data_IF_142237755089
#
_entry.id   IF_142237755089
#
_cell.length_a   1.000
_cell.length_b   1.000
_cell.length_c   1.000
_cell.angle_alpha   90.00
_cell.angle_beta   90.00
_cell.angle_gamma   90.00
#
_symmetry.space_group_name_H-M   'P 1'
#
loop_
_entity.id
_entity.type
_entity.pdbx_description
1 polymer ?
#
# COMPACT_ATOMS: atom_id res chain seq x y z
N UNK A 1 -1.11 25.27 -37.33
CA UNK A 1 -1.87 25.49 -36.10
C UNK A 1 -1.92 27.12 -35.69
N UNK A 2 -3.26 27.36 -34.75
CA UNK A 2 -2.91 28.56 -34.90
C UNK A 2 -2.25 29.08 -33.62
N UNK A 3 -1.85 29.91 -33.63
CA UNK A 3 -1.18 30.66 -32.75
C UNK A 3 -1.12 30.24 -30.71
N UNK A 4 -2.66 30.74 -30.49
CA UNK A 4 -3.35 30.41 -29.31
C UNK A 4 -3.93 29.54 -28.94
N UNK A 5 -3.86 28.26 -29.64
CA UNK A 5 -3.93 26.63 -29.31
C UNK A 5 -2.68 26.58 -28.94
N UNK A 6 -1.34 26.70 -29.51
CA UNK A 6 -0.20 26.43 -29.11
C UNK A 6 0.18 26.94 -27.47
N UNK A 7 -0.06 28.08 -27.32
CA UNK A 7 -0.16 28.96 -25.97
C UNK A 7 -0.97 28.43 -25.09
N UNK A 8 -2.50 28.09 -25.33
CA UNK A 8 -3.17 27.53 -24.37
C UNK A 8 -2.52 25.71 -23.93
N UNK A 9 -1.85 25.12 -25.19
CA UNK A 9 -1.23 23.78 -24.41
C UNK A 9 0.05 24.12 -23.85
N UNK A 10 0.56 25.25 -24.14
CA UNK A 10 2.19 25.25 -23.31
C UNK A 10 1.73 26.00 -21.57
N UNK A 11 0.57 26.46 -21.33
CA UNK A 11 -0.34 27.17 -20.26
C UNK A 11 -0.57 25.76 -19.59
N UNK A 12 -1.56 24.43 -20.10
CA UNK A 12 -2.06 23.82 -19.29
C UNK A 12 -1.40 22.65 -18.82
N UNK A 13 -0.18 22.07 -19.74
CA UNK A 13 0.79 21.52 -19.59
C UNK A 13 2.08 22.43 -18.42
N UNK A 14 2.07 23.45 -17.94
CA UNK A 14 2.85 24.13 -17.18
C UNK A 14 1.68 23.50 -15.84
N UNK A 15 0.80 24.39 -15.57
CA UNK A 15 -0.51 24.38 -14.98
C UNK A 15 -0.52 22.82 -14.39
N UNK A 16 -0.17 21.79 -15.19
CA UNK A 16 -0.45 20.32 -14.92
C UNK A 16 0.65 20.20 -14.34
N UNK A 17 1.98 20.09 -14.30
CA UNK A 17 2.92 20.33 -14.12
C UNK A 17 3.02 21.02 -12.51
N UNK A 18 2.99 22.03 -12.31
CA UNK A 18 2.82 22.83 -11.06
C UNK A 18 2.39 22.38 -10.27
N UNK A 19 0.69 22.23 -10.86
CA UNK A 19 -0.01 20.97 -9.79
C UNK A 19 0.62 19.72 -9.06
N UNK A 20 1.03 18.82 -9.65
CA UNK A 20 1.42 17.52 -9.38
C UNK A 20 2.58 17.55 -8.81
N UNK A 21 3.76 18.33 -9.21
CA UNK A 21 5.05 19.03 -8.38
C UNK A 21 4.60 19.81 -7.05
N UNK A 22 3.64 20.55 -6.79
CA UNK A 22 3.17 21.25 -5.70
C UNK A 22 2.47 20.25 -4.88
N UNK A 23 1.70 19.39 -5.11
CA UNK A 23 0.34 18.43 -4.67
C UNK A 23 1.14 17.10 -4.16
N UNK A 24 1.09 17.06 -5.14
CA UNK A 24 1.32 15.08 -5.15
C UNK A 24 2.88 14.82 -4.93
N UNK A 25 3.96 15.19 -5.79
CA UNK A 25 4.77 14.80 -5.66
C UNK A 25 5.52 14.98 -4.52
N UNK A 26 6.48 13.93 -3.99
CA UNK A 26 7.21 13.14 -2.56
C UNK A 26 6.06 13.87 -1.14
N UNK A 27 4.43 13.66 -1.61
CA UNK A 27 3.70 14.01 -0.60
C UNK A 27 3.45 13.48 0.79
N UNK A 28 4.36 12.13 0.07
CA UNK A 28 4.20 10.92 1.51
C UNK A 28 4.88 11.26 2.71
N UNK A 29 6.12 12.14 2.34
CA UNK A 29 7.00 12.67 3.35
C UNK A 29 6.52 13.36 4.74
N UNK A 30 5.33 13.89 4.44
CA UNK A 30 4.26 14.76 4.95
C UNK A 30 3.83 13.42 5.81
N UNK A 31 2.97 13.05 4.89
CA UNK A 31 2.00 12.31 5.44
C UNK A 31 2.17 11.36 6.60
N UNK A 32 3.29 11.10 6.44
CA UNK A 32 3.91 9.84 7.64
C UNK A 32 3.56 10.45 8.92
N UNK A 33 4.24 11.62 8.92
CA UNK A 33 4.54 12.69 9.95
C UNK A 33 3.18 12.87 10.71
N UNK A 34 2.25 13.04 9.66
CA UNK A 34 0.97 13.40 10.45
C UNK A 34 0.50 12.10 10.83
N UNK A 35 0.37 10.64 10.24
CA UNK A 35 0.09 9.19 10.94
C UNK A 35 0.68 8.93 12.13
N UNK A 36 2.19 9.28 11.95
CA UNK A 36 2.80 9.24 13.64
C UNK A 36 1.87 10.05 14.46
N UNK A 37 1.92 11.47 14.53
CA UNK A 37 1.21 12.17 15.45
C UNK A 37 -0.10 11.69 15.61
N UNK A 38 -1.06 11.03 14.84
CA UNK A 38 -2.50 10.40 14.80
C UNK A 38 -2.33 9.32 15.77
N UNK A 39 -1.18 8.61 15.27
CA UNK A 39 -1.17 7.62 16.28
C UNK A 39 -0.54 7.64 17.95
N UNK A 40 0.32 8.97 17.90
CA UNK A 40 0.57 8.95 19.54
C UNK A 40 -0.59 9.46 20.29
N UNK A 41 -1.37 10.50 19.67
CA UNK A 41 -2.66 10.87 20.37
C UNK A 41 -3.60 9.58 20.32
N UNK A 42 -4.06 8.55 19.38
CA UNK A 42 -4.43 7.53 19.66
C UNK A 42 -3.93 6.45 21.13
N UNK A 43 -2.79 6.20 20.97
CA UNK A 43 -2.36 5.54 22.32
C UNK A 43 -2.38 6.40 23.25
N UNK A 44 -2.30 7.66 23.17
CA UNK A 44 -2.10 8.44 24.17
C UNK A 44 -3.70 8.64 25.08
N UNK A 45 -5.03 8.47 24.39
CA UNK A 45 -6.22 8.40 24.70
C UNK A 45 -6.75 7.37 25.54
N UNK A 46 -6.32 6.32 25.09
CA UNK A 46 -6.85 5.45 25.30
C UNK A 46 -6.62 4.64 27.44
N UNK A 47 -5.65 5.34 27.79
CA UNK A 47 -5.28 5.03 29.14
C UNK A 47 -5.98 6.43 30.27
N UNK A 48 -6.65 7.63 29.64
CA UNK A 48 -7.88 8.08 30.45
C UNK A 48 -8.43 7.33 31.09
N UNK A 49 -9.10 6.18 31.11
CA UNK A 49 -9.23 4.86 31.92
C UNK A 49 -8.31 4.55 33.23
N UNK A 50 -7.32 4.54 33.51
CA UNK A 50 -7.03 3.99 34.06
C UNK A 50 -5.88 4.68 34.71
N UNK A 51 -5.90 5.79 36.22
CA UNK A 51 -5.25 7.01 36.72
C UNK A 51 -4.02 6.03 37.08
N UNK A 52 -3.22 6.08 35.95
CA UNK A 52 -1.36 6.02 36.55
C UNK A 52 -0.91 7.22 36.52
N UNK A 53 -0.96 7.99 37.31
CA UNK A 53 -0.20 9.47 37.28
C UNK A 53 1.56 9.07 36.99
N UNK A 54 2.30 8.99 35.75
CA UNK A 54 3.29 9.08 35.69
C UNK A 54 3.71 8.26 34.23
N UNK A 55 2.62 7.70 33.84
CA UNK A 55 3.34 7.25 32.46
C UNK A 55 2.67 7.66 31.29
N UNK A 56 3.17 8.79 30.67
CA UNK A 56 2.84 8.58 29.15
C UNK A 56 3.08 7.71 28.18
N UNK A 57 2.32 7.09 27.67
CA UNK A 57 2.59 6.07 26.47
C UNK A 57 3.16 6.83 25.43
N UNK A 58 4.66 6.08 25.25
CA UNK A 58 5.59 7.12 24.35
C UNK A 58 5.52 5.90 22.99
N UNK A 59 5.45 6.33 21.99
CA UNK A 59 5.63 5.42 20.07
C UNK A 59 6.93 6.20 20.24
N UNK A 60 7.62 4.82 19.82
CA UNK A 60 8.57 4.72 19.05
C UNK A 60 8.86 4.94 17.21
N UNK A 61 9.77 5.65 16.50
CA UNK A 61 9.80 5.44 15.03
C UNK A 61 11.09 5.27 14.40
N UNK A 62 11.38 4.60 13.46
CA UNK A 62 12.38 4.33 12.87
C UNK A 62 12.52 4.51 11.83
N UNK A 63 13.83 5.54 10.73
CA UNK A 63 13.24 5.84 9.48
C UNK A 63 14.43 5.26 8.83
N UNK A 64 14.03 4.09 8.04
CA UNK A 64 15.51 3.50 7.08
C UNK A 64 15.06 3.96 5.88
N UNK A 65 15.31 5.54 5.49
CA UNK A 65 15.07 6.13 4.30
C UNK A 65 16.75 6.70 4.54
N UNK A 66 16.57 7.38 3.24
CA UNK A 66 17.60 8.68 3.11
C UNK A 66 17.46 9.64 3.70
N UNK A 67 18.74 10.47 4.55
CA UNK A 67 18.98 11.33 4.95
C UNK A 67 18.07 12.36 4.40
N UNK A 68 17.05 13.71 5.29
CA UNK A 68 16.46 14.48 5.00
C UNK A 68 15.29 14.00 4.32
N UNK A 69 15.10 13.06 4.05
CA UNK A 69 13.61 12.52 2.98
C UNK A 69 12.14 13.04 3.99
N UNK A 70 12.44 13.47 5.27
CA UNK A 70 10.88 14.01 5.52
C UNK A 70 11.63 14.92 6.33
N UNK A 71 10.65 16.54 6.79
CA UNK A 71 10.77 17.44 7.87
C UNK A 71 11.22 17.78 9.13
N UNK A 72 11.18 16.01 9.32
CA UNK A 72 11.56 15.67 10.94
C UNK A 72 11.27 16.99 12.18
N UNK A 73 11.81 17.81 12.03
CA UNK A 73 12.23 19.08 13.55
C UNK A 73 10.59 19.95 13.02
N UNK A 74 10.38 19.82 12.26
CA UNK A 74 8.58 20.86 11.74
C UNK A 74 7.35 20.41 11.98
N UNK A 75 7.83 19.16 11.88
CA UNK A 75 6.68 17.80 11.98
C UNK A 75 6.31 16.95 12.44
N UNK A 76 7.48 16.90 13.14
CA UNK A 76 8.04 16.11 14.60
C UNK A 76 7.88 16.86 16.01
N UNK A 77 7.08 17.54 16.52
CA UNK A 77 6.86 18.00 17.60
C UNK A 77 5.95 17.63 18.77
N UNK A 78 6.42 16.72 19.08
CA UNK A 78 5.36 16.04 20.15
C UNK A 78 6.78 15.33 20.68
N UNK A 79 6.67 15.48 22.48
CA UNK A 79 7.56 15.32 23.35
C UNK A 79 7.48 13.22 23.67
N UNK A 80 6.27 12.87 23.01
CA UNK A 80 5.96 11.31 23.56
C UNK A 80 6.14 10.77 22.36
N UNK A 81 6.72 11.42 21.22
CA UNK A 81 7.46 10.57 20.04
C UNK A 81 8.73 10.44 19.70
N UNK A 82 9.48 9.33 20.10
CA UNK A 82 11.39 8.70 20.30
C UNK A 82 11.26 8.56 18.98
N UNK A 83 11.86 9.61 18.45
CA UNK A 83 12.53 8.84 16.82
C UNK A 83 14.45 8.65 16.65
N UNK A 84 14.32 7.85 15.42
CA UNK A 84 15.85 8.07 14.96
C UNK A 84 15.56 8.06 13.50
N UNK A 85 16.36 8.38 12.89
CA UNK A 85 16.82 8.75 11.09
C UNK A 85 18.26 7.98 11.34
N UNK A 86 18.52 7.63 10.15
CA UNK A 86 19.58 6.99 9.27
C UNK A 86 20.35 9.01 9.13
N UNK A 87 21.72 9.21 9.42
CA UNK A 87 22.86 9.98 9.88
C UNK A 87 23.29 10.36 8.40
N UNK A 88 23.56 11.88 8.06
CA UNK A 88 24.24 11.83 6.64
C UNK A 88 25.37 13.30 7.24
N UNK A 89 25.91 13.06 8.85
CA UNK A 89 26.60 14.08 9.48
C UNK A 89 28.17 14.17 8.09
N UNK A 90 28.44 15.24 7.62
CA UNK A 90 29.67 15.16 7.11
C UNK A 90 30.60 15.09 7.94
N UNK A 91 32.01 14.72 7.37
CA UNK A 91 33.17 14.46 8.34
C UNK A 91 33.79 15.27 8.59
N UNK A 92 33.42 16.50 9.76
CA UNK A 92 34.03 17.61 9.89
C UNK A 92 35.48 17.54 10.66
N UNK A 93 35.89 16.24 11.33
CA UNK A 93 36.58 16.17 12.11
C UNK A 93 37.74 15.23 11.66
N UNK A 94 37.63 14.74 10.18
CA UNK A 94 38.48 14.20 9.47
C UNK A 94 39.92 14.41 8.77
N UNK A 95 40.62 14.17 8.70
CA UNK A 95 41.85 14.13 7.93
C UNK A 95 41.45 14.38 6.26
N UNK A 96 42.17 14.74 5.23
CA UNK A 96 41.84 14.16 4.09
C UNK A 96 42.16 12.89 3.28
N UNK A 97 42.88 12.16 4.21
CA UNK A 97 42.82 10.76 3.59
C UNK A 97 41.87 10.15 4.22
N UNK A 98 41.15 10.14 5.16
CA UNK A 98 39.89 9.90 5.97
C UNK A 98 38.62 10.37 5.23
N UNK A 99 38.76 11.64 4.84
CA UNK A 99 37.32 12.01 4.32
C UNK A 99 37.31 11.53 2.83
N UNK A 100 38.33 10.82 2.02
CA UNK A 100 38.13 10.47 1.04
C UNK A 100 37.51 8.62 1.01
N UNK A 101 37.76 8.24 2.65
CA UNK A 101 37.10 6.77 2.57
C UNK A 101 36.05 6.29 3.65
N UNK A 102 35.56 8.05 3.69
CA UNK A 102 34.55 8.70 4.38
C UNK A 102 33.13 8.27 3.82
N UNK A 103 32.34 7.25 4.37
CA UNK A 103 30.78 6.90 4.11
C UNK A 103 29.51 6.99 5.41
N UNK A 104 28.66 8.15 4.95
CA UNK A 104 27.76 8.36 5.80
C UNK A 104 26.60 7.03 6.45
N UNK A 105 26.32 7.13 7.37
CA UNK A 105 25.38 6.14 8.01
C UNK A 105 24.47 5.74 7.35
N UNK A 106 23.84 6.67 5.98
CA UNK A 106 22.51 6.27 5.12
C UNK A 106 23.17 5.38 4.41
N UNK A 107 24.56 6.24 3.74
CA UNK A 107 24.82 4.92 2.14
C UNK A 107 25.31 3.62 3.04
N UNK A 108 26.17 3.89 4.42
CA UNK A 108 26.40 2.03 5.05
C UNK A 108 25.18 1.69 4.81
N UNK A 109 24.06 2.10 5.54
CA UNK A 109 22.98 1.08 5.33
C UNK A 109 22.22 0.59 3.90
N UNK A 110 22.57 1.55 3.08
CA UNK A 110 21.90 1.36 1.37
C UNK A 110 22.61 0.43 1.19
N UNK A 111 24.17 0.86 0.89
CA UNK A 111 24.99 -0.54 0.92
C UNK A 111 24.94 -1.63 0.87
N UNK A 112 24.53 -2.10 2.10
CA UNK A 112 24.54 -3.58 2.89
C UNK A 112 23.82 -3.25 4.20
N UNK A 113 22.16 -3.42 4.13
CA UNK A 113 20.95 -3.42 5.00
C UNK A 113 21.06 -4.39 6.02
N UNK A 114 21.66 -5.59 5.65
CA UNK A 114 21.34 -6.66 6.10
C UNK A 114 22.49 -6.67 7.33
N UNK A 115 23.94 -6.21 7.04
CA UNK A 115 25.09 -6.33 7.93
C UNK A 115 24.44 -4.84 8.91
N UNK A 116 24.15 -3.72 8.28
CA UNK A 116 24.17 -2.37 9.25
C UNK A 116 22.63 -2.60 9.98
N UNK A 117 21.84 -3.54 9.73
CA UNK A 117 20.85 -3.92 11.11
C UNK A 117 21.22 -4.93 11.72
N UNK A 118 22.20 -5.74 11.64
CA UNK A 118 23.14 -6.72 12.23
C UNK A 118 24.22 -5.87 13.35
N UNK A 119 24.70 -4.87 13.33
CA UNK A 119 25.65 -4.06 13.75
C UNK A 119 25.47 -2.76 14.68
N UNK A 120 24.20 -2.08 13.63
CA UNK A 120 23.83 -1.00 14.41
C UNK A 120 22.00 -1.26 15.00
N UNK A 121 22.12 -2.29 15.32
CA UNK A 121 21.01 -2.21 16.25
C UNK A 121 21.15 -3.19 17.75
N UNK A 122 20.36 -2.62 19.07
CA UNK A 122 20.58 -3.21 19.63
C UNK A 122 19.97 -4.66 19.58
N UNK A 123 21.21 -5.43 19.99
CA UNK A 123 21.08 -6.75 20.02
C UNK A 123 20.58 -7.41 18.72
N UNK A 124 20.95 -6.47 17.81
CA UNK A 124 20.88 -6.77 15.82
C UNK A 124 19.48 -7.65 15.60
N UNK A 125 19.73 -8.69 14.53
CA UNK A 125 18.76 -9.01 14.52
C UNK A 125 18.00 -10.61 15.50
N UNK A 126 18.54 -10.69 16.50
CA UNK A 126 18.41 -11.61 17.46
C UNK A 126 17.26 -11.37 18.64
N UNK A 127 17.41 -9.90 18.50
CA UNK A 127 16.71 -9.38 19.43
C UNK A 127 15.57 -8.30 19.22
N UNK A 128 14.66 -9.07 18.35
CA UNK A 128 13.67 -8.50 17.75
C UNK A 128 12.31 -8.26 18.51
N UNK A 129 12.43 -6.84 19.05
CA UNK A 129 11.07 -6.74 20.34
C UNK A 129 9.67 -7.73 19.13
N UNK A 130 8.73 -7.88 20.20
CA UNK A 130 7.55 -9.23 19.79
C UNK A 130 5.95 -8.22 20.38
N UNK A 131 6.40 -7.01 21.16
CA UNK A 131 5.28 -5.76 21.25
C UNK A 131 5.68 -4.48 21.47
N UNK A 132 4.92 -3.77 20.73
CA UNK A 132 5.32 -2.42 21.06
C UNK A 132 5.50 -1.77 22.31
N UNK A 133 6.32 -1.21 22.65
CA UNK A 133 7.08 -0.06 23.87
C UNK A 133 5.45 0.51 24.48
N UNK A 134 4.80 0.89 23.98
CA UNK A 134 3.38 1.34 24.69
C UNK A 134 3.00 0.51 25.00
N UNK A 135 2.73 -1.06 24.70
CA UNK A 135 2.17 -1.81 25.47
C UNK A 135 2.86 -2.46 26.94
N UNK A 136 4.02 -2.63 26.12
CA UNK A 136 5.26 -3.20 26.88
C UNK A 136 4.85 -2.17 28.32
N UNK A 137 4.41 -3.04 29.77
CA UNK A 137 4.61 -1.98 31.01
C UNK A 137 6.72 -1.89 31.31
N UNK A 138 7.35 -1.85 30.19
CA UNK A 138 9.11 -1.56 30.47
C UNK A 138 8.68 -0.31 30.67
N UNK A 139 9.53 -0.33 32.22
CA UNK A 139 10.11 1.16 32.16
C UNK A 139 10.74 1.79 31.29
N UNK A 140 10.17 2.96 30.54
CA UNK A 140 10.80 4.06 29.36
C UNK A 140 11.84 4.03 29.86
N UNK A 141 13.10 4.21 28.70
CA UNK A 141 14.32 4.73 29.11
C UNK A 141 13.80 6.09 28.95
N UNK A 142 14.55 6.84 30.51
CA UNK A 142 14.33 8.49 30.88
C UNK A 142 15.21 9.29 29.71
N UNK A 143 15.37 9.05 28.20
CA UNK A 143 15.95 9.33 27.36
C UNK A 143 15.13 10.57 26.84
N UNK A 144 16.07 12.00 26.51
CA UNK A 144 15.39 12.75 25.82
C UNK A 144 14.99 12.64 24.51
N UNK A 145 14.07 13.26 23.15
CA UNK A 145 13.87 12.84 22.22
C UNK A 145 15.20 12.88 21.38
N UNK A 146 15.94 14.20 21.79
CA UNK A 146 17.30 14.51 20.80
C UNK A 146 17.93 13.32 21.17
N UNK A 147 18.65 12.78 22.59
CA UNK A 147 19.34 11.97 22.72
C UNK A 147 19.04 10.25 22.31
N UNK A 148 17.51 10.16 22.21
CA UNK A 148 16.84 8.71 21.63
C UNK A 148 17.32 9.09 19.81
N UNK A 149 17.45 10.21 19.05
CA UNK A 149 17.82 10.57 18.24
C UNK A 149 19.82 10.07 17.82
N UNK A 150 20.01 10.27 18.76
CA UNK A 150 21.44 9.81 18.45
C UNK A 150 22.63 8.80 19.17
N UNK A 151 21.55 7.96 19.51
CA UNK A 151 21.52 7.00 20.42
C UNK A 151 22.37 6.07 19.32
N UNK A 152 23.69 5.29 19.45
CA UNK A 152 23.99 4.36 18.69
C UNK A 152 24.70 3.57 19.80
N UNK A 153 24.23 1.89 19.55
CA UNK A 153 23.45 1.62 18.43
C UNK A 153 22.28 2.23 18.28
N UNK A 154 20.97 1.77 17.43
CA UNK A 154 19.57 2.07 17.30
C UNK A 154 19.02 1.56 18.31
N UNK A 155 17.68 1.71 19.34
CA UNK A 155 16.81 0.80 19.00
C UNK A 155 15.54 0.84 18.52
N UNK A 156 14.97 -0.82 18.38
CA UNK A 156 14.11 -1.16 17.95
C UNK A 156 12.85 -0.25 17.89
N UNK A 157 12.27 0.26 17.17
CA UNK A 157 11.12 1.34 17.58
C UNK A 157 9.99 0.47 17.21
N UNK A 158 8.96 1.07 17.40
CA UNK A 158 7.38 0.72 17.36
C UNK A 158 7.05 0.39 16.28
N UNK A 159 7.81 1.69 15.48
CA UNK A 159 6.94 1.88 13.97
C UNK A 159 8.56 1.84 12.88
N UNK A 160 8.61 1.55 11.82
CA UNK A 160 9.95 1.38 11.38
C UNK A 160 9.27 1.75 9.63
N UNK A 161 9.61 3.31 9.43
CA UNK A 161 9.22 3.64 8.15
C UNK A 161 10.44 3.32 6.75
N UNK A 162 10.04 3.16 6.05
CA UNK A 162 10.69 3.44 4.70
C UNK A 162 10.29 3.59 3.50
N UNK A 163 11.21 3.88 2.39
CA UNK A 163 10.29 3.66 0.90
C UNK A 163 9.97 2.71 0.81
N UNK A 164 9.33 2.07 -0.40
CA UNK A 164 8.82 1.29 -1.16
C UNK A 164 9.76 0.10 -1.51
N UNK A 165 10.64 0.74 -2.38
CA UNK A 165 11.93 -0.02 -3.13
C UNK A 165 13.12 -0.73 -2.08
N UNK A 166 12.77 -0.63 -0.78
CA UNK A 166 13.60 -1.02 0.14
C UNK A 166 13.02 -2.39 0.88
N UNK A 167 11.23 -2.72 0.49
CA UNK A 167 10.27 -3.63 1.18
C UNK A 167 10.82 -5.11 0.56
N UNK A 168 11.54 -5.65 -0.19
CA UNK A 168 11.57 -6.67 -0.68
C UNK A 168 13.14 -7.38 -0.04
N UNK A 169 13.44 -6.28 0.68
CA UNK A 169 14.88 -6.83 1.02
C UNK A 169 14.73 -6.72 2.52
N UNK A 170 13.96 -5.68 3.35
CA UNK A 170 13.39 -6.08 4.95
C UNK A 170 12.55 -7.41 5.15
N UNK A 171 11.32 -7.46 3.92
CA UNK A 171 10.53 -8.69 3.95
C UNK A 171 11.55 -9.51 4.03
N UNK A 172 12.20 -10.04 3.55
CA UNK A 172 13.57 -10.73 3.79
C UNK A 172 13.89 -11.23 4.76
N UNK A 173 14.88 -9.55 5.60
CA UNK A 173 15.84 -9.85 6.60
C UNK A 173 14.33 -9.96 7.74
N UNK A 174 13.50 -9.01 7.90
CA UNK A 174 12.46 -9.42 9.05
C UNK A 174 11.41 -10.14 9.13
N UNK A 175 11.57 -11.03 8.41
CA UNK A 175 10.14 -12.07 7.84
C UNK A 175 9.95 -12.85 9.32
N UNK A 176 11.24 -13.04 10.38
CA UNK A 176 10.50 -13.58 11.67
C UNK A 176 10.57 -13.02 12.72
N UNK A 177 10.18 -11.54 12.36
CA UNK A 177 9.90 -10.31 13.40
C UNK A 177 8.07 -10.20 13.61
N UNK A 178 7.98 -9.74 14.11
CA UNK A 178 6.90 -9.13 14.47
C UNK A 178 6.18 -8.03 14.04
N UNK A 179 6.96 -7.61 12.98
CA UNK A 179 6.75 -5.85 12.44
C UNK A 179 5.71 -6.72 11.10
N UNK A 180 4.75 -6.15 10.68
CA UNK A 180 3.99 -5.90 9.15
C UNK A 180 3.27 -4.75 9.29
N UNK A 181 2.93 -4.85 7.59
CA UNK A 181 2.46 -3.45 7.56
C UNK A 181 1.13 -2.90 8.04
N UNK A 182 1.03 -1.95 8.69
CA UNK A 182 0.10 -1.27 9.38
C UNK A 182 -0.47 -0.05 8.66
N UNK A 183 0.43 0.54 7.86
CA UNK A 183 -0.40 1.71 6.69
C UNK A 183 0.76 2.03 5.87
N UNK A 184 0.18 2.45 4.97
CA UNK A 184 1.01 3.01 3.48
C UNK A 184 0.72 4.19 3.07
N UNK A 185 1.07 5.01 2.43
CA UNK A 185 1.05 6.12 1.75
C UNK A 185 1.54 6.36 0.43
N UNK A 186 0.93 7.14 -0.65
CA UNK A 186 1.65 7.59 -2.00
C UNK A 186 2.33 8.43 -1.86
N UNK A 187 3.74 8.45 -2.30
CA UNK A 187 4.67 9.58 -2.60
C UNK A 187 4.90 10.25 -3.59
N UNK A 188 5.19 9.22 -4.87
CA UNK A 188 5.62 9.68 -6.15
C UNK A 188 5.47 9.34 -7.17
N UNK A 189 5.29 9.52 -8.59
CA UNK A 189 5.32 8.54 -9.52
C UNK A 189 7.00 8.44 -9.98
N UNK A 190 7.61 9.12 -9.35
CA UNK A 190 8.99 9.30 -10.39
C UNK A 190 10.05 9.83 -9.07
N UNK A 191 10.99 9.16 -8.54
CA UNK A 191 12.08 10.22 -8.37
C UNK A 191 13.57 9.88 -8.85
N UNK A 192 14.83 11.20 -8.77
CA UNK A 192 15.68 10.90 -9.48
C UNK A 192 16.59 9.96 -8.48
N UNK A 193 16.43 9.56 -7.33
CA UNK A 193 17.27 9.23 -6.63
C UNK A 193 16.34 7.79 -6.03
N UNK A 194 17.01 6.78 -7.10
CA UNK A 194 16.05 5.41 -6.61
C UNK A 194 15.85 4.98 -5.48
N UNK A 195 16.92 5.29 -4.17
CA UNK A 195 16.33 5.18 -3.06
C UNK A 195 15.01 5.65 -2.65
N UNK A 196 14.55 6.76 -2.96
CA UNK A 196 13.09 7.72 -2.75
C UNK A 196 12.32 7.11 -3.57
N UNK A 197 11.65 5.85 -4.21
CA UNK A 197 11.04 5.66 -5.15
C UNK A 197 9.97 4.49 -4.49
N UNK A 198 8.76 5.02 -5.42
CA UNK A 198 7.74 4.04 -4.85
C UNK A 198 6.79 5.05 -3.35
N UNK A 199 6.02 4.12 -2.75
CA UNK A 199 5.01 5.02 -1.94
C UNK A 199 5.91 5.02 -0.30
N UNK A 200 5.97 5.21 0.41
CA UNK A 200 6.31 5.33 2.02
C UNK A 200 5.36 4.50 3.06
N UNK A 201 6.00 3.39 3.25
CA UNK A 201 5.47 2.14 3.59
C UNK A 201 5.88 2.24 5.44
N UNK A 202 4.73 2.04 6.47
CA UNK A 202 5.05 2.14 7.59
C UNK A 202 4.75 0.61 8.06
N UNK A 203 5.69 0.01 8.66
CA UNK A 203 5.54 -1.12 9.42
C UNK A 203 5.34 -0.97 11.58
N UNK A 204 4.67 -1.70 11.69
CA UNK A 204 4.56 -1.83 13.30
C UNK A 204 4.59 -3.05 13.92
N UNK A 205 4.59 -3.03 15.29
CA UNK A 205 4.92 -4.14 15.76
C UNK A 205 3.34 -4.72 16.76
N UNK A 206 2.11 -3.72 16.42
CA UNK A 206 1.25 -3.94 16.93
C UNK A 206 0.04 -4.66 16.16
N UNK A 207 -0.55 -5.94 16.69
CA UNK A 207 -1.03 -7.25 15.68
C UNK A 207 -2.49 -6.43 15.42
N UNK A 208 -3.23 -5.47 16.46
CA UNK A 208 -4.21 -4.98 16.34
C UNK A 208 -3.99 -4.10 15.02
N UNK A 209 -3.25 -3.11 15.40
CA UNK A 209 -2.96 -2.08 13.83
C UNK A 209 -3.39 -2.29 12.68
N UNK A 210 -1.89 -3.33 12.72
CA UNK A 210 -1.34 -4.37 11.80
C UNK A 210 -3.21 -5.37 11.26
N UNK A 211 -4.25 -5.91 11.91
CA UNK A 211 -5.48 -6.23 11.46
C UNK A 211 -6.33 -4.98 10.96
N UNK A 212 -6.42 -4.02 11.56
CA UNK A 212 -7.21 -3.19 11.23
C UNK A 212 -6.81 -2.56 10.05
N UNK A 213 -5.42 -2.50 9.70
CA UNK A 213 -5.04 -2.37 7.93
C UNK A 213 -5.67 -3.16 7.18
N UNK A 214 -5.20 -4.13 7.27
CA UNK A 214 -5.46 -5.17 6.56
C UNK A 214 -6.78 -5.25 6.38
N UNK A 215 -7.75 -5.25 7.61
CA UNK A 215 -9.38 -5.21 6.95
C UNK A 215 -9.86 -3.86 6.01
N UNK A 216 -8.76 -2.92 6.59
CA UNK A 216 -9.26 -1.63 5.39
C UNK A 216 -8.88 -1.73 4.62
N UNK A 217 -7.81 -2.20 4.04
CA UNK A 217 -6.96 -3.09 2.47
C UNK A 217 -8.13 -3.49 2.37
N UNK A 218 -8.39 -4.23 2.20
CA UNK A 218 -9.50 -5.61 2.33
C UNK A 218 -10.62 -4.81 1.40
N UNK A 219 -10.96 -4.28 2.71
CA UNK A 219 -12.47 -3.50 2.22
C UNK A 219 -12.42 -2.73 0.69
N UNK A 220 -11.50 -1.85 1.11
CA UNK A 220 -11.21 -1.05 0.04
C UNK A 220 -11.34 -1.40 -1.41
N UNK A 221 -10.31 -2.38 -1.60
CA UNK A 221 -10.58 -3.30 -2.76
C UNK A 221 -11.52 -4.03 -3.41
N UNK A 222 -12.43 -4.82 -2.12
CA UNK A 222 -13.46 -5.33 -2.13
C UNK A 222 -14.61 -4.02 -3.17
N UNK A 223 -14.24 -2.64 -2.64
CA UNK A 223 -15.32 -1.78 -3.48
C UNK A 223 -14.92 -1.24 -4.56
N UNK A 224 -13.72 -1.16 -4.69
CA UNK A 224 -13.42 -1.33 -5.90
C UNK A 224 -13.43 -2.29 -6.76
N UNK A 225 -13.23 -3.58 -6.77
CA UNK A 225 -13.59 -4.12 -7.61
C UNK A 225 -15.15 -4.60 -7.64
N UNK A 226 -16.04 -4.07 -6.83
CA UNK A 226 -17.67 -4.01 -7.15
C UNK A 226 -18.08 -2.47 -7.73
N UNK A 227 -17.01 -1.54 -7.74
CA UNK A 227 -17.95 -0.63 -8.49
C UNK A 227 -17.08 -0.69 -10.31
N UNK A 228 -16.13 -1.24 -10.85
CA UNK A 228 -15.29 -1.77 -11.72
C UNK A 228 -16.31 -2.90 -11.72
N UNK A 229 -17.23 -3.89 -11.65
CA UNK A 229 -18.27 -4.79 -11.88
C UNK A 229 -19.48 -4.01 -12.47
N UNK A 230 -19.89 -2.97 -11.40
CA UNK A 230 -21.27 -2.48 -11.92
C UNK A 230 -20.99 -1.53 -13.09
N UNK A 231 -19.92 -0.47 -13.46
CA UNK A 231 -19.60 -0.26 -14.61
C UNK A 231 -19.48 -1.41 -15.45
N UNK A 232 -19.38 -2.40 -15.75
CA UNK A 232 -19.19 -3.47 -17.07
C UNK A 232 -20.57 -3.71 -16.28
N UNK A 233 -21.55 -3.87 -15.98
CA UNK A 233 -22.92 -4.26 -15.89
C UNK A 233 -23.80 -3.08 -16.59
N UNK A 234 -23.22 -2.03 -16.42
CA UNK A 234 -23.89 -1.14 -17.25
C UNK A 234 -23.76 -0.97 -18.57
N UNK A 235 -22.45 -1.18 -18.98
CA UNK A 235 -22.00 -0.81 -20.24
C UNK A 235 -22.48 -2.42 -21.17
N UNK A 236 -22.71 -3.24 -20.48
CA UNK A 236 -23.22 -4.21 -21.04
C UNK A 236 -24.77 -4.30 -21.06
N UNK A 237 -25.49 -3.25 -20.24
CA UNK A 237 -26.85 -3.20 -19.97
C UNK A 237 -27.34 -2.26 -21.33
N UNK A 238 -25.75 -0.97 -21.21
CA UNK A 238 -26.20 -0.01 -22.44
C UNK A 238 -26.13 -0.35 -23.50
N UNK A 239 -25.03 -1.46 -24.08
CA UNK A 239 -24.71 -2.44 -25.22
C UNK A 239 -26.07 -3.36 -25.70
N UNK A 240 -26.74 -3.98 -24.75
CA UNK A 240 -27.51 -4.75 -25.32
C UNK A 240 -28.49 -4.63 -25.91
N UNK A 241 -28.73 -5.27 -27.16
CA UNK A 241 -29.57 -4.91 -28.32
C UNK A 241 -30.96 -4.76 -27.64
N UNK A 242 -31.55 -3.63 -27.87
CA UNK A 242 -32.42 -2.95 -27.13
C UNK A 242 -33.74 -4.21 -27.73
N UNK A 243 -34.79 -4.67 -27.19
CA UNK A 243 -36.20 -4.93 -27.68
C UNK A 243 -36.44 -3.82 -28.17
N UNK A 244 -36.61 -3.39 -29.50
CA UNK A 244 -37.66 -2.63 -30.37
C UNK A 244 -38.87 -1.89 -29.73
N UNK A 245 -37.92 -0.80 -28.89
CA UNK A 245 -39.41 0.13 -28.36
C UNK A 245 -40.13 0.36 -29.63
N UNK A 246 -41.39 -0.23 -29.27
CA UNK A 246 -42.41 -0.07 -30.17
C UNK A 246 -42.56 1.24 -30.82
N UNK A 247 -42.52 1.68 -32.49
CA UNK A 247 -42.15 2.86 -32.81
C UNK A 247 -44.17 3.58 -31.85
N UNK A 248 -43.99 4.86 -32.48
CA UNK A 248 -45.22 5.55 -31.95
C UNK A 248 -46.81 5.12 -32.84
N UNK A 249 -46.30 5.21 -34.05
CA UNK A 249 -46.85 4.15 -34.92
C UNK A 249 -47.84 3.20 -35.07
N UNK A 250 -47.18 2.28 -33.93
CA UNK A 250 -47.72 0.92 -33.73
C UNK A 250 -49.27 0.88 -32.73
N UNK A 251 -49.10 2.14 -32.45
CA UNK A 251 -50.32 2.32 -31.47
C UNK A 251 -51.99 2.73 -31.98
N UNK A 252 -51.85 2.82 -33.75
CA UNK A 252 -53.03 3.48 -34.39
C UNK A 252 -53.74 2.48 -34.56
N UNK A 253 -53.05 0.86 -34.55
CA UNK A 253 -53.75 -0.41 -35.67
C UNK A 253 -54.41 -1.47 -34.74
N UNK A 254 -54.19 -1.20 -33.18
CA UNK A 254 -54.97 -2.18 -32.01
C UNK A 254 -56.22 -1.44 -31.54
N UNK A 255 -57.05 -1.36 -32.26
CA UNK A 255 -58.55 -1.15 -31.84
C UNK A 255 -59.25 -1.95 -32.08
N UNK A 256 -59.16 -3.33 -32.67
CA UNK A 256 -60.21 -4.62 -32.93
C UNK A 256 -59.61 -5.58 -32.65
N UNK A 257 -58.56 -6.11 -31.53
CA UNK A 257 -59.16 -7.62 -31.29
C UNK A 257 -58.43 -7.77 -29.80
N UNK A 258 -59.43 -7.83 -28.58
CA UNK A 258 -59.39 -8.09 -27.18
C UNK A 258 -58.54 -9.81 -26.78
N UNK A 259 -57.33 -9.31 -26.35
CA UNK A 259 -56.85 -10.37 -25.42
C UNK A 259 -55.81 -10.31 -24.46
N UNK A 260 -55.96 -10.46 -23.59
CA UNK A 260 -55.24 -9.86 -22.11
C UNK A 260 -54.23 -11.29 -22.15
N UNK A 261 -53.07 -10.67 -22.13
CA UNK A 261 -51.76 -11.42 -21.91
C UNK A 261 -50.77 -10.79 -20.88
N UNK A 262 -50.21 -10.76 -19.75
CA UNK A 262 -49.22 -10.42 -19.07
C UNK A 262 -48.14 -11.48 -19.64
N UNK A 263 -47.01 -10.87 -20.42
CA UNK A 263 -45.92 -11.83 -20.38
C UNK A 263 -45.00 -10.61 -19.30
N UNK A 264 -44.44 -11.04 -17.96
CA UNK A 264 -42.72 -10.49 -17.02
C UNK A 264 -42.33 -11.40 -18.00
N UNK A 265 -41.17 -11.17 -18.55
CA UNK A 265 -39.86 -11.31 -19.09
C UNK A 265 -39.32 -11.31 -17.50
N UNK A 266 -39.24 -12.48 -16.88
CA UNK A 266 -38.20 -12.58 -16.05
C UNK A 266 -36.88 -13.97 -16.91
N UNK A 267 -35.75 -13.16 -16.70
CA UNK A 267 -34.73 -13.41 -16.86
C UNK A 267 -33.91 -13.83 -15.75
N UNK A 268 -33.41 -15.17 -15.31
CA UNK A 268 -33.13 -16.01 -14.80
C UNK A 268 -31.43 -16.34 -14.43
N UNK A 269 -30.82 -16.57 -14.25
CA UNK A 269 -28.99 -17.00 -14.18
C UNK A 269 -28.58 -18.20 -14.24
N UNK A 270 -27.78 -18.98 -14.94
CA UNK A 270 -27.46 -20.53 -15.47
C UNK A 270 -27.02 -21.26 -14.07
N UNK A 271 -26.34 -20.41 -12.79
CA UNK A 271 -26.34 -20.96 -11.52
C UNK A 271 -27.08 -20.22 -10.25
N UNK A 272 -28.60 -19.89 -10.63
CA UNK A 272 -29.30 -19.85 -9.74
C UNK A 272 -29.93 -20.78 -8.81
N UNK A 273 -29.55 -21.64 -7.78
CA UNK A 273 -30.09 -22.33 -7.35
C UNK A 273 -31.71 -22.42 -6.81
N UNK A 274 -32.43 -22.91 -7.11
CA UNK A 274 -33.95 -23.00 -7.04
C UNK A 274 -33.82 -23.54 -5.93
N UNK A 275 -34.44 -22.85 -4.52
CA UNK A 275 -34.67 -22.76 -3.40
C UNK A 275 -35.85 -23.89 -3.13
N UNK A 276 -36.72 -25.25 -3.21
CA UNK A 276 -37.87 -25.02 -3.11
C UNK A 276 -37.77 -25.71 -1.59
N UNK A 277 -39.00 -24.74 -0.99
CA UNK A 277 -39.36 -25.06 0.36
C UNK A 277 -40.78 -26.13 0.24
N UNK A 278 -40.46 -27.46 1.26
CA UNK A 278 -41.70 -27.74 1.54
C UNK A 278 -41.64 -28.21 2.69
N UNK A 279 -42.89 -27.54 3.56
CA UNK A 279 -42.98 -27.49 4.79
C UNK A 279 -41.94 -27.43 5.67
N UNK A 280 -41.23 -26.16 5.42
CA UNK A 280 -40.37 -25.60 6.50
C UNK A 280 -39.29 -26.53 7.20
N UNK A 281 -39.13 -27.70 6.10
CA UNK A 281 -37.66 -28.03 6.92
C UNK A 281 -36.87 -28.34 6.10
N UNK A 282 -35.24 -28.13 6.11
CA UNK A 282 -34.24 -28.32 5.51
C UNK A 282 -33.16 -28.97 5.49
N UNK A 283 -33.15 -29.94 4.56
CA UNK A 283 -32.34 -31.07 4.43
C UNK A 283 -31.45 -31.31 3.59
N UNK A 284 -29.87 -31.41 3.70
CA UNK A 284 -29.35 -31.27 2.73
C UNK A 284 -29.07 -32.90 1.79
N UNK A 285 -29.55 -32.64 0.62
CA UNK A 285 -29.25 -33.35 -0.04
C UNK A 285 -27.96 -33.95 -0.85
N UNK A 286 -26.93 -34.78 -0.51
CA UNK A 286 -25.85 -35.11 -0.53
C UNK A 286 -26.20 -36.08 -1.84
N UNK A 287 -26.29 -35.67 -3.14
CA UNK A 287 -25.84 -35.96 -4.52
C UNK A 287 -23.92 -36.71 -4.58
N UNK A 288 -23.67 -37.66 -4.80
CA UNK A 288 -22.46 -38.25 -5.24
C UNK A 288 -23.03 -38.22 -6.56
N UNK A 289 -21.61 -37.11 -7.80
CA UNK A 289 -21.99 -37.25 -8.69
C UNK A 289 -20.41 -37.47 -9.29
N UNK A 290 -20.17 -38.86 -9.81
CA UNK A 290 -19.09 -39.13 -11.07
C UNK A 290 -18.69 -38.35 -11.52
N UNK A 291 -17.76 -37.71 -11.29
CA UNK A 291 -17.33 -37.08 -12.08
C UNK A 291 -15.69 -37.44 -12.70
N UNK A 292 -15.61 -38.36 -13.99
CA UNK A 292 -14.56 -38.52 -15.39
C UNK A 292 -14.15 -37.18 -15.81
N UNK A 293 -13.25 -37.01 -15.34
CA UNK A 293 -11.74 -36.21 -15.66
C UNK A 293 -11.97 -36.21 -17.24
N UNK A 294 -11.86 -35.11 -18.15
CA UNK A 294 -11.47 -35.33 -19.56
C UNK A 294 -10.20 -35.33 -19.51
N UNK A 295 -9.62 -36.33 -20.06
CA UNK A 295 -8.24 -36.56 -20.61
C UNK A 295 -7.99 -35.48 -22.19
N UNK A 296 -7.02 -34.46 -21.46
CA UNK A 296 -6.97 -33.57 -22.45
C UNK A 296 -5.60 -33.99 -23.17
N UNK A 297 -6.13 -34.17 -24.18
CA UNK A 297 -4.57 -34.50 -25.76
C UNK A 297 -4.45 -33.12 -25.86
N UNK A 298 -2.73 -32.70 -25.38
CA UNK A 298 -1.93 -31.83 -25.89
C UNK A 298 -2.08 -31.50 -27.63
N UNK A 299 -2.77 -30.59 -28.50
CA UNK A 299 -2.32 -30.24 -29.96
C UNK A 299 -0.67 -30.16 -29.93
N UNK A 300 0.10 -31.33 -31.01
CA UNK A 300 1.67 -31.06 -30.90
C UNK A 300 1.71 -30.12 -31.75
N UNK A 301 3.25 -29.38 -31.14
CA UNK A 301 4.00 -28.18 -31.47
C UNK A 301 4.33 -28.41 -33.15
N UNK A 302 4.36 -27.75 -33.81
CA UNK A 302 4.71 -28.02 -35.31
C UNK A 302 6.15 -26.80 -35.04
N UNK A 303 7.29 -27.76 -35.04
CA UNK A 303 8.76 -27.23 -35.47
C UNK A 303 8.74 -26.01 -36.32
N UNK A 304 8.91 -24.80 -35.91
CA UNK A 304 9.20 -23.81 -37.25
C UNK A 304 10.93 -23.58 -37.16
N UNK A 305 11.45 -24.15 -37.85
CA UNK A 305 13.14 -23.78 -38.62
C UNK A 305 13.79 -22.49 -37.96
N UNK A 306 14.26 -22.95 -37.02
CA UNK A 306 15.62 -22.03 -36.64
C UNK A 306 15.97 -21.11 -37.90
N UNK A 307 16.44 -20.20 -38.41
CA UNK A 307 17.46 -19.32 -39.53
C UNK A 307 17.99 -18.56 -38.68
N UNK A 308 19.19 -18.86 -38.25
CA UNK A 308 20.40 -17.96 -37.82
C UNK A 308 20.66 -16.90 -39.56
N UNK A 309 20.76 -15.62 -39.07
CA UNK A 309 21.85 -14.80 -39.58
C UNK A 309 22.70 -13.97 -38.97
N UNK A 310 23.84 -14.53 -39.39
CA UNK A 310 25.14 -13.48 -38.27
C UNK A 310 25.39 -12.67 -39.02
N UNK A 311 26.18 -11.70 -38.14
CA UNK A 311 26.61 -10.29 -38.41
C UNK A 311 26.10 -9.29 -38.90
N UNK A 312 26.66 -7.92 -38.99
CA UNK A 312 27.43 -7.05 -38.53
C UNK A 312 27.51 -5.62 -38.09
N UNK A 313 28.23 -5.38 -37.15
CA UNK A 313 29.13 -4.54 -36.73
C UNK A 313 28.84 -3.04 -36.78
N UNK A 314 29.39 -1.97 -35.97
CA UNK A 314 29.73 -0.97 -36.27
C UNK A 314 28.53 0.28 -36.48
N UNK A 315 28.49 1.07 -35.27
CA UNK A 315 28.77 2.50 -35.01
C UNK A 315 28.56 2.82 -33.47
#
# INVERSE_FOLDING_TARGET
MPRRLSLVFLLLVNITVAIYTSVYHASGTLNVLSYLRDQQQAHTTVDKSAYSPGSSQRITAGFLMPCHSTPWRSHLVDPNIHAWALSCEPPVDLTEPQKAVYVDEADQFYNDPSQFLRENMVGGLRHLPRKPSYLASSKSLEASPQAYQQATPHEWPDYLIFFAQLEPTLHSFLRSSSYGECWRTWNTAWHDDSRRRGDIIVWCLDPTEQAAWRSATRKRTLEHRDHQFDRIVETLRKNAPGQRKSSPWTRWTSSLSGRSASSTWSWSWPWERRRRSWFGIQLPVWKKSSWTLPTWTWPKSSKRKTRAVDRDLWS
#
